data_IF_658563764503
#
_entry.id   IF_658563764503
#
_cell.length_a   1.000
_cell.length_b   1.000
_cell.length_c   1.000
_cell.angle_alpha   90.00
_cell.angle_beta   90.00
_cell.angle_gamma   90.00
#
_symmetry.space_group_name_H-M   'P 1'
#
loop_
_entity.id
_entity.type
_entity.pdbx_description
1 polymer ?
#
# COMPACT_ATOMS: atom_id res chain seq x y z
N UNK A 1 -10.85 0.68 -0.20
CA UNK A 1 -10.69 1.51 1.29
C UNK A 1 -9.42 0.59 1.94
N UNK A 2 -8.76 1.95 1.80
CA UNK A 2 -7.43 1.84 2.64
C UNK A 2 -7.87 1.36 4.28
N UNK A 3 -6.69 0.58 4.71
CA UNK A 3 -6.91 0.00 6.36
C UNK A 3 -5.85 0.72 7.04
N UNK A 4 -4.67 0.64 6.48
CA UNK A 4 -3.49 1.10 7.00
C UNK A 4 -2.13 1.40 5.90
N UNK A 5 -2.01 2.63 6.52
CA UNK A 5 -0.86 3.39 5.17
C UNK A 5 0.29 4.17 6.47
N UNK A 6 1.82 3.66 6.31
CA UNK A 6 2.75 4.23 6.81
C UNK A 6 4.17 4.09 6.03
N UNK A 7 5.15 4.73 6.35
CA UNK A 7 6.29 4.52 5.92
C UNK A 7 7.38 3.67 6.66
N UNK A 8 8.08 3.09 5.99
CA UNK A 8 9.07 2.23 6.82
C UNK A 8 10.15 3.22 7.59
N UNK A 9 10.68 2.66 8.90
CA UNK A 9 11.74 3.67 9.39
C UNK A 9 13.12 3.90 8.85
N UNK A 10 13.48 3.12 8.06
CA UNK A 10 14.77 3.12 6.91
C UNK A 10 14.96 4.04 6.58
N UNK A 11 16.35 4.53 6.68
CA UNK A 11 16.81 6.40 6.01
C UNK A 11 16.27 5.94 4.85
N UNK A 12 16.94 7.03 3.85
CA UNK A 12 17.67 7.17 2.69
C UNK A 12 16.54 6.49 1.13
N UNK A 13 17.51 5.58 0.65
CA UNK A 13 16.72 5.04 -0.29
C UNK A 13 15.76 3.72 -0.08
N UNK A 14 16.32 3.05 0.78
CA UNK A 14 15.63 2.16 1.44
C UNK A 14 14.14 2.36 2.11
N UNK A 15 14.09 3.96 2.42
CA UNK A 15 12.33 3.93 2.75
C UNK A 15 11.78 3.93 1.84
N UNK A 16 10.82 2.81 2.40
CA UNK A 16 9.55 3.08 1.36
C UNK A 16 8.02 2.83 2.04
N UNK A 17 6.81 3.23 1.19
CA UNK A 17 5.61 3.07 1.76
C UNK A 17 5.06 1.81 1.89
N UNK A 18 4.33 1.37 2.92
CA UNK A 18 3.17 0.39 3.08
C UNK A 18 2.09 0.72 3.00
N UNK A 19 1.30 0.05 2.22
CA UNK A 19 -0.48 0.82 2.08
C UNK A 19 -1.03 -0.75 2.35
N UNK A 20 -1.99 -1.41 3.46
CA UNK A 20 -2.80 -2.38 3.24
C UNK A 20 -4.48 -1.55 2.95
N UNK A 21 -5.21 -2.17 2.15
CA UNK A 21 -6.33 -1.67 1.39
C UNK A 21 -7.23 -2.96 1.36
N UNK A 22 -8.57 -2.67 1.65
CA UNK A 22 -9.44 -3.67 0.89
C UNK A 22 -9.94 -3.52 -1.01
N UNK A 23 -9.77 -4.19 -1.60
CA UNK A 23 -10.53 -3.97 -3.31
C UNK A 23 -11.29 -5.71 -3.71
N UNK A 24 -12.10 -4.82 -4.77
CA UNK A 24 -13.20 -6.39 -5.11
C UNK A 24 -12.41 -7.12 -5.52
N UNK A 25 -11.20 -7.08 -6.02
CA UNK A 25 -10.94 -7.59 -7.00
C UNK A 25 -9.80 -7.12 -7.38
N UNK A 26 -8.63 -7.97 -8.53
CA UNK A 26 -7.23 -7.64 -8.40
C UNK A 26 -7.14 -6.27 -9.51
N UNK A 27 -7.86 -5.63 -10.51
CA UNK A 27 -7.96 -4.69 -11.05
C UNK A 27 -8.52 -3.59 -10.39
N UNK A 28 -9.81 -3.72 -9.91
CA UNK A 28 -9.55 -2.51 -8.48
C UNK A 28 -8.53 -2.25 -7.65
N UNK A 29 -8.31 -2.99 -7.48
CA UNK A 29 -6.32 -2.80 -6.46
C UNK A 29 -5.40 -2.06 -7.67
N UNK A 30 -5.33 -2.68 -8.56
CA UNK A 30 -4.45 -1.91 -9.10
C UNK A 30 -4.87 -0.35 -10.02
N UNK A 31 -6.12 -0.23 -10.27
CA UNK A 31 -6.97 0.69 -10.04
C UNK A 31 -6.30 2.15 -9.06
N UNK A 32 -6.74 1.18 -8.08
CA UNK A 32 -6.76 1.95 -6.48
C UNK A 32 -4.96 2.97 -6.49
N UNK A 33 -3.98 1.24 -7.11
CA UNK A 33 -2.75 2.19 -6.28
C UNK A 33 -2.07 2.53 -7.61
N UNK A 34 -2.54 2.51 -9.01
CA UNK A 34 -2.32 3.81 -9.56
C UNK A 34 -2.97 5.13 -9.65
N UNK A 35 -3.75 4.99 -9.37
CA UNK A 35 -5.01 6.66 -8.85
C UNK A 35 -4.28 7.39 -7.63
N UNK A 36 -2.76 6.76 -7.29
CA UNK A 36 -1.85 7.53 -6.18
C UNK A 36 -1.28 8.72 -6.61
N UNK A 37 -2.02 9.77 -6.69
CA UNK A 37 -1.20 11.20 -6.99
C UNK A 37 0.58 10.74 -7.08
N UNK A 38 1.17 9.98 -6.32
CA UNK A 38 2.69 9.82 -6.62
C UNK A 38 3.27 9.27 -7.54
N UNK A 39 2.80 7.88 -7.49
CA UNK A 39 2.69 6.85 -8.07
C UNK A 39 2.05 7.27 -9.71
N UNK A 40 1.08 8.09 -9.67
CA UNK A 40 0.76 8.55 -11.39
C UNK A 40 1.48 9.65 -11.58
N UNK A 41 2.16 10.19 -10.36
CA UNK A 41 3.06 11.30 -11.07
C UNK A 41 4.86 10.98 -11.23
N UNK A 42 4.87 9.12 -11.63
CA UNK A 42 5.99 8.54 -11.14
C UNK A 42 7.10 9.51 -10.41
N UNK A 43 6.53 9.76 -9.37
CA UNK A 43 7.47 10.13 -8.01
C UNK A 43 7.86 8.78 -7.47
N UNK A 44 7.07 7.41 -7.49
CA UNK A 44 7.04 6.35 -6.43
C UNK A 44 6.69 5.06 -7.44
N UNK A 45 7.82 4.12 -7.37
CA UNK A 45 7.11 2.94 -8.32
C UNK A 45 6.28 2.35 -6.85
N UNK A 46 5.35 1.37 -7.41
CA UNK A 46 4.12 0.70 -6.36
C UNK A 46 4.56 -0.65 -6.51
N UNK A 47 4.58 -1.40 -6.15
CA UNK A 47 4.22 -2.70 -6.34
C UNK A 47 3.18 -3.27 -5.44
N UNK A 48 2.17 -4.41 -5.93
CA UNK A 48 0.90 -4.77 -5.83
C UNK A 48 1.36 -6.61 -5.09
N UNK A 49 0.91 -6.66 -3.91
CA UNK A 49 0.85 -7.95 -3.58
C UNK A 49 -0.38 -8.33 -3.04
N UNK A 50 -1.22 -9.33 -3.12
CA UNK A 50 -2.58 -10.35 -2.49
C UNK A 50 -1.69 -10.45 -0.85
N UNK A 51 -2.71 -10.03 0.09
CA UNK A 51 -2.37 -10.05 1.23
C UNK A 51 -3.49 -10.56 2.25
N UNK A 52 -3.14 -11.61 3.28
CA UNK A 52 -4.12 -11.97 3.91
C UNK A 52 -3.93 -12.14 5.29
N UNK A 53 -4.53 -11.63 6.09
CA UNK A 53 -4.15 -11.37 7.33
C UNK A 53 -4.01 -12.44 8.57
N UNK A 54 -3.08 -13.08 8.12
CA UNK A 54 -2.36 -14.21 9.41
C UNK A 54 -3.23 -14.21 10.66
N UNK A 55 -3.02 -12.61 11.48
CA UNK A 55 -3.00 -12.13 12.99
C UNK A 55 -2.93 -11.30 13.29
N UNK A 56 -4.62 -10.47 13.52
CA UNK A 56 -4.22 -9.20 13.87
C UNK A 56 -4.36 -8.59 15.75
N UNK A 57 -3.39 -8.28 16.19
CA UNK A 57 -3.59 -7.68 17.22
C UNK A 57 -4.48 -6.14 17.15
N UNK A 58 -5.58 -6.76 17.42
CA UNK A 58 -6.29 -5.19 17.89
C UNK A 58 -5.94 -4.34 19.19
N UNK A 59 -5.87 -2.86 18.43
CA UNK A 59 -4.89 -2.08 18.91
C UNK A 59 -6.04 -1.89 20.29
N UNK A 60 -5.85 -1.66 21.63
CA UNK A 60 -6.50 -1.47 22.31
C UNK A 60 -7.57 0.44 22.31
#
# INVERSE_FOLDING_TARGET
>A
QLILAGRTKEPGDRTFGIAIFRASDEAAAHAFMEADPTVSAGLMIAELHPFAVALEHANP
#
